data_IF_110827390299
#
_entry.id   IF_110827390299
#
_cell.length_a   1.000
_cell.length_b   1.000
_cell.length_c   1.000
_cell.angle_alpha   90.00
_cell.angle_beta   90.00
_cell.angle_gamma   90.00
#
_symmetry.space_group_name_H-M   'P 1'
#
loop_
_entity.id
_entity.type
_entity.pdbx_description
1 polymer ?
#
# COMPACT_ATOMS: atom_id res chain seq x y z
N UNK A 1 -17.18 65.96 7.05
CA UNK A 1 -16.27 67.11 6.39
C UNK A 1 -15.24 66.90 6.93
N UNK A 2 -14.31 66.77 6.33
CA UNK A 2 -13.04 66.51 6.20
C UNK A 2 -11.72 67.08 7.94
N UNK A 3 -11.01 66.74 7.89
CA UNK A 3 -9.70 66.52 7.84
C UNK A 3 -8.97 65.79 8.72
N UNK A 4 -7.73 65.43 8.04
CA UNK A 4 -6.60 64.47 8.68
C UNK A 4 -5.77 65.45 8.28
N UNK A 5 -4.25 65.66 9.02
CA UNK A 5 -3.12 66.26 8.73
C UNK A 5 -2.45 65.66 10.41
N UNK A 6 -1.43 64.47 10.47
CA UNK A 6 -0.13 64.22 10.37
C UNK A 6 0.71 65.06 10.82
N UNK A 7 1.70 64.59 11.50
CA UNK A 7 3.02 65.17 11.92
C UNK A 7 3.47 63.86 12.25
N UNK A 8 4.82 63.90 12.38
CA UNK A 8 5.97 62.87 12.47
C UNK A 8 6.58 63.01 13.19
N UNK A 9 7.25 61.88 14.01
CA UNK A 9 9.25 61.48 14.48
C UNK A 9 9.60 61.97 16.20
N UNK A 10 10.40 61.14 16.00
CA UNK A 10 11.63 60.72 17.42
C UNK A 10 10.92 60.35 18.83
N UNK A 11 11.10 58.60 18.81
CA UNK A 11 12.21 57.69 19.32
C UNK A 11 12.64 58.04 20.76
N UNK A 12 12.34 57.05 21.32
CA UNK A 12 13.89 56.65 22.41
C UNK A 12 13.51 54.98 23.10
N UNK A 13 14.46 54.49 22.74
CA UNK A 13 14.92 53.28 23.26
C UNK A 13 14.31 52.61 24.35
N UNK A 14 13.87 51.47 23.88
CA UNK A 14 14.68 50.15 25.40
C UNK A 14 15.05 49.25 24.23
N UNK A 15 15.99 48.75 23.61
CA UNK A 15 16.57 47.71 23.16
C UNK A 15 16.53 46.78 24.82
N UNK A 16 15.97 45.27 24.58
CA UNK A 16 15.95 44.26 25.52
C UNK A 16 16.26 43.31 24.65
N UNK A 17 17.95 42.75 24.05
CA UNK A 17 18.76 41.85 23.88
C UNK A 17 18.71 40.76 24.90
N UNK A 18 17.96 40.15 24.85
CA UNK A 18 18.24 38.55 26.04
C UNK A 18 18.26 37.18 24.71
N UNK A 19 19.03 36.67 24.62
CA UNK A 19 19.83 35.59 24.28
C UNK A 19 18.91 34.46 23.37
N UNK A 20 18.76 34.44 22.10
CA UNK A 20 18.40 33.33 21.61
C UNK A 20 19.87 32.16 22.11
N UNK A 21 19.39 31.17 22.47
CA UNK A 21 20.35 30.20 23.27
C UNK A 21 20.21 29.48 21.49
N UNK A 22 21.02 29.51 20.64
CA UNK A 22 21.42 27.94 19.69
C UNK A 22 21.39 26.96 20.08
N UNK A 23 20.48 26.33 20.63
CA UNK A 23 20.37 24.91 20.62
C UNK A 23 20.98 24.36 19.43
N UNK A 24 22.22 23.99 19.48
CA UNK A 24 22.87 23.67 18.57
C UNK A 24 22.46 21.53 18.53
N UNK A 25 21.06 21.11 18.33
CA UNK A 25 20.65 20.12 18.04
C UNK A 25 21.33 19.37 16.69
N UNK A 26 22.45 18.89 16.91
CA UNK A 26 23.14 18.23 15.53
C UNK A 26 22.22 16.60 15.38
N UNK A 27 21.91 17.15 14.34
CA UNK A 27 21.29 16.56 13.07
C UNK A 27 21.79 15.06 13.12
N UNK A 28 21.21 13.78 13.48
CA UNK A 28 21.99 12.88 13.36
C UNK A 28 22.45 12.24 12.03
N UNK A 29 23.39 12.32 11.51
CA UNK A 29 24.22 12.17 10.30
C UNK A 29 23.24 11.07 9.43
N UNK A 30 22.78 11.07 8.44
CA UNK A 30 22.17 10.13 7.51
C UNK A 30 23.24 9.19 7.27
N UNK A 31 23.05 7.67 7.18
CA UNK A 31 23.72 7.16 6.61
C UNK A 31 24.08 6.74 5.02
N UNK A 32 23.45 7.82 4.41
CA UNK A 32 23.72 8.42 3.04
C UNK A 32 25.09 9.52 2.45
N UNK A 33 25.62 10.39 4.27
CA UNK A 33 26.50 11.31 4.38
C UNK A 33 27.68 10.89 4.66
N UNK A 34 27.69 9.46 4.88
CA UNK A 34 29.18 9.21 5.22
C UNK A 34 30.24 9.25 3.73
N UNK A 35 31.33 10.10 3.37
CA UNK A 35 31.98 10.13 2.43
C UNK A 35 33.26 8.79 2.59
N UNK A 36 32.87 7.77 3.32
CA UNK A 36 33.27 6.53 3.06
C UNK A 36 32.85 5.44 2.58
N UNK A 37 31.36 5.70 2.41
CA UNK A 37 30.44 5.07 1.43
C UNK A 37 30.44 4.75 0.23
N UNK A 38 30.90 4.45 -0.76
CA UNK A 38 31.02 4.23 -1.82
C UNK A 38 30.13 3.19 -2.25
N UNK A 39 29.06 3.91 -2.77
CA UNK A 39 28.18 3.34 -3.25
C UNK A 39 28.10 3.69 -4.59
N UNK A 40 28.90 2.90 -5.41
CA UNK A 40 28.91 2.75 -7.01
C UNK A 40 29.66 1.11 -7.04
N UNK A 41 29.15 0.28 -6.50
CA UNK A 41 28.90 -1.03 -7.49
C UNK A 41 27.61 -1.62 -7.22
N UNK A 42 27.32 -1.54 -8.97
CA UNK A 42 25.93 -2.75 -8.84
C UNK A 42 26.25 -3.93 -8.14
N UNK A 43 25.42 -4.52 -7.59
CA UNK A 43 25.61 -6.00 -7.61
C UNK A 43 25.35 -6.99 -8.21
N UNK A 44 26.13 -7.13 -9.81
CA UNK A 44 26.28 -7.26 -10.57
C UNK A 44 27.50 -8.13 -10.87
N UNK A 45 28.35 -6.73 -10.45
CA UNK A 45 30.67 -6.60 -10.63
C UNK A 45 30.79 -7.30 -9.57
N UNK A 46 30.12 -8.05 -8.60
CA UNK A 46 30.76 -8.31 -7.31
C UNK A 46 30.93 -10.07 -7.47
N UNK A 47 29.77 -10.56 -8.33
CA UNK A 47 29.74 -11.67 -9.01
C UNK A 47 30.91 -12.60 -10.03
N UNK A 48 31.12 -11.51 -10.46
CA UNK A 48 32.26 -11.89 -11.80
C UNK A 48 33.64 -11.94 -11.29
N UNK A 49 33.65 -11.57 -10.26
CA UNK A 49 35.34 -11.20 -9.52
C UNK A 49 35.86 -11.94 -8.64
N UNK A 50 35.08 -13.18 -8.08
CA UNK A 50 35.11 -14.20 -7.43
C UNK A 50 34.91 -15.44 -7.75
N UNK A 51 35.15 -15.97 -8.56
CA UNK A 51 35.05 -17.62 -9.03
C UNK A 51 36.62 -18.11 -7.97
N UNK A 52 35.98 -17.84 -6.53
CA UNK A 52 37.09 -19.32 -6.21
C UNK A 52 36.94 -20.31 -6.29
N UNK A 53 37.83 -20.69 -7.31
CA UNK A 53 37.82 -22.54 -7.75
C UNK A 53 38.05 -23.26 -6.17
N UNK A 54 36.63 -23.91 -5.78
CA UNK A 54 36.75 -24.36 -4.79
C UNK A 54 37.02 -26.46 -5.24
N UNK A 55 38.37 -27.06 -5.68
CA UNK A 55 38.67 -28.26 -5.65
C UNK A 55 37.74 -28.65 -4.15
N UNK A 56 36.47 -29.68 -4.88
CA UNK A 56 35.94 -30.67 -3.75
C UNK A 56 37.13 -31.30 -2.21
N UNK A 57 38.21 -31.28 -2.12
CA UNK A 57 38.66 -32.20 -1.60
C UNK A 57 40.13 -31.47 -1.04
N UNK A 58 40.01 -30.31 0.04
CA UNK A 58 40.89 -29.80 1.00
C UNK A 58 40.25 -29.47 2.06
N UNK A 59 40.75 -29.96 3.06
CA UNK A 59 40.22 -30.02 4.60
C UNK A 59 41.02 -28.78 5.19
N UNK A 60 42.13 -28.49 4.50
CA UNK A 60 43.48 -27.44 5.49
C UNK A 60 42.65 -25.93 5.34
N UNK A 61 42.29 -25.90 4.69
CA UNK A 61 41.71 -24.09 4.78
C UNK A 61 41.14 -23.63 5.89
N UNK A 62 40.95 -23.69 6.67
CA UNK A 62 40.58 -23.18 7.84
C UNK A 62 39.90 -23.89 9.42
N UNK A 63 40.92 -24.54 10.20
CA UNK A 63 40.83 -25.03 11.03
C UNK A 63 39.48 -25.22 12.22
N UNK A 64 39.36 -24.20 12.44
CA UNK A 64 37.96 -23.67 13.06
C UNK A 64 36.76 -22.94 12.53
N UNK A 65 36.29 -22.89 11.16
CA UNK A 65 35.24 -22.14 10.25
C UNK A 65 34.02 -22.94 10.88
N UNK A 66 33.70 -24.06 11.52
CA UNK A 66 32.69 -24.73 12.04
C UNK A 66 32.67 -24.07 13.69
N UNK A 67 33.47 -23.28 14.15
CA UNK A 67 33.50 -22.55 15.80
C UNK A 67 33.33 -21.10 15.62
N UNK A 68 33.24 -20.06 14.11
CA UNK A 68 33.06 -19.25 13.58
C UNK A 68 32.01 -19.01 14.49
N UNK A 69 30.74 -19.14 14.37
CA UNK A 69 29.26 -19.38 15.12
C UNK A 69 29.18 -19.30 16.49
N UNK A 70 29.78 -20.55 16.78
CA UNK A 70 29.94 -19.85 18.54
C UNK A 70 30.62 -19.23 19.04
N UNK A 71 31.84 -18.58 18.50
CA UNK A 71 32.61 -17.30 19.09
C UNK A 71 32.06 -16.04 18.85
N UNK A 72 31.65 -15.84 17.56
CA UNK A 72 31.39 -14.77 16.97
C UNK A 72 29.95 -14.24 17.76
N UNK A 73 28.58 -15.13 17.75
CA UNK A 73 27.52 -15.30 18.38
C UNK A 73 27.26 -14.05 19.62
N UNK A 74 28.37 -14.38 20.69
CA UNK A 74 28.31 -14.05 22.14
C UNK A 74 28.83 -12.45 21.99
N UNK A 75 29.94 -12.37 21.12
CA UNK A 75 30.28 -10.96 20.85
C UNK A 75 29.20 -10.00 20.04
N UNK A 76 28.17 -10.37 19.00
CA UNK A 76 27.44 -9.68 18.46
C UNK A 76 26.34 -9.46 19.31
N UNK A 77 25.62 -10.35 20.27
CA UNK A 77 24.88 -10.35 21.01
C UNK A 77 24.82 -9.09 22.25
N UNK A 78 26.16 -9.40 22.57
CA UNK A 78 26.83 -8.24 23.71
C UNK A 78 26.72 -6.83 23.33
N UNK A 79 26.53 -7.00 21.85
CA UNK A 79 27.46 -5.70 20.94
C UNK A 79 26.11 -5.10 20.62
N UNK A 80 25.19 -6.31 20.34
CA UNK A 80 23.68 -5.67 19.89
C UNK A 80 22.88 -5.04 21.32
N UNK A 81 22.99 -5.68 22.52
CA UNK A 81 22.48 -5.31 23.51
C UNK A 81 23.04 -3.50 24.26
N UNK A 82 24.18 -3.53 23.69
CA UNK A 82 25.09 -2.11 24.23
C UNK A 82 24.82 -0.67 23.20
N UNK A 83 24.36 -1.70 21.83
CA UNK A 83 23.56 -0.55 21.39
C UNK A 83 21.70 -0.34 21.47
N UNK A 84 21.04 -1.28 21.87
CA UNK A 84 19.48 -1.18 22.74
C UNK A 84 19.91 -0.17 23.87
N UNK A 85 20.97 -0.18 24.33
CA UNK A 85 20.75 0.31 25.46
C UNK A 85 21.26 2.02 25.42
N UNK A 86 21.68 2.16 24.29
CA UNK A 86 22.28 3.23 23.99
C UNK A 86 21.20 4.22 23.23
N UNK A 87 20.26 3.26 22.48
CA UNK A 87 19.28 4.07 21.81
C UNK A 87 18.03 2.85 22.93
N UNK A 88 17.08 3.60 23.22
CA UNK A 88 16.17 2.96 24.38
C UNK A 88 14.86 3.22 23.15
N UNK A 89 14.24 2.07 22.87
CA UNK A 89 13.41 2.46 21.59
C UNK A 89 12.03 2.76 22.51
N UNK A 90 11.71 4.20 22.60
CA UNK A 90 10.31 5.16 22.49
C UNK A 90 9.25 4.42 23.02
N UNK A 91 8.64 3.28 23.82
CA UNK A 91 7.70 2.55 23.94
C UNK A 91 6.48 3.04 23.62
N UNK A 92 6.11 4.51 23.91
CA UNK A 92 5.11 5.34 23.41
C UNK A 92 4.85 5.63 21.94
N UNK A 93 6.24 5.94 21.02
CA UNK A 93 6.27 5.81 19.92
C UNK A 93 5.60 4.53 19.42
N UNK A 94 6.20 3.25 19.82
CA UNK A 94 5.66 2.50 19.23
C UNK A 94 4.42 1.86 19.47
N UNK A 95 3.70 1.79 20.36
CA UNK A 95 2.24 1.91 20.42
C UNK A 95 1.60 2.66 19.83
N UNK A 96 2.00 4.32 19.31
CA UNK A 96 1.11 4.61 18.60
C UNK A 96 1.43 4.33 17.33
N UNK A 97 2.59 3.63 16.59
CA UNK A 97 2.62 3.28 15.23
C UNK A 97 1.75 1.61 15.08
N UNK A 98 1.79 1.02 16.43
CA UNK A 98 1.07 -0.52 15.98
C UNK A 98 -0.14 -0.06 16.30
N UNK A 99 -0.47 0.96 16.49
CA UNK A 99 -2.38 1.78 16.59
C UNK A 99 -2.48 2.47 15.28
N UNK A 100 -1.92 2.85 14.52
CA UNK A 100 -2.18 3.34 12.94
C UNK A 100 -2.08 2.69 12.67
N UNK A 101 -1.18 1.29 12.47
CA UNK A 101 -0.93 -0.09 11.38
C UNK A 101 -2.00 -1.16 11.74
N UNK A 102 -2.93 -0.76 13.02
CA UNK A 102 -4.18 -2.12 13.37
C UNK A 102 -5.30 -1.00 12.75
N UNK A 103 -5.26 0.37 12.54
CA UNK A 103 -6.10 0.88 12.23
C UNK A 103 -6.55 1.45 10.73
N UNK A 104 -5.13 0.68 9.99
CA UNK A 104 -4.53 1.06 8.69
C UNK A 104 -5.70 -0.39 8.22
N UNK A 105 -4.97 -1.47 9.03
CA UNK A 105 -5.49 -2.85 8.70
C UNK A 105 -7.04 -2.54 8.28
N UNK A 106 -7.72 -2.46 9.53
CA UNK A 106 -9.36 -2.27 9.21
C UNK A 106 -9.41 -1.77 8.38
N UNK A 107 -8.87 -0.28 7.79
CA UNK A 107 -9.31 0.52 6.82
C UNK A 107 -9.38 -0.12 5.42
N UNK A 108 -8.25 -1.05 5.21
CA UNK A 108 -7.51 -2.10 3.92
C UNK A 108 -8.92 -2.54 3.76
N UNK A 109 -9.44 -3.05 4.29
CA UNK A 109 -10.55 -4.37 4.35
C UNK A 109 -11.64 -3.58 3.81
N UNK A 110 -12.20 -2.65 4.23
CA UNK A 110 -13.26 -1.94 3.64
C UNK A 110 -14.39 -2.18 2.59
N UNK A 111 -13.63 -2.68 1.48
CA UNK A 111 -14.06 -2.45 0.08
C UNK A 111 -12.71 -3.11 -0.60
N UNK A 112 -13.36 -3.49 -2.12
CA UNK A 112 -12.31 -4.02 -2.97
C UNK A 112 -11.29 -2.99 -3.47
N UNK A 113 -10.29 -3.19 -3.27
CA UNK A 113 -9.51 -2.06 -3.86
C UNK A 113 -9.45 -1.64 -5.42
N UNK A 114 -9.34 -0.77 -6.05
CA UNK A 114 -9.35 -0.81 -7.73
C UNK A 114 -7.61 -0.23 -7.74
N UNK A 115 -6.86 -1.56 -8.18
CA UNK A 115 -5.47 -1.11 -8.43
C UNK A 115 -5.24 -1.21 -9.91
N UNK A 116 -6.57 -0.59 -10.85
CA UNK A 116 -6.44 0.06 -11.56
C UNK A 116 -6.02 1.43 -11.88
N UNK A 117 -6.00 1.91 -11.07
CA UNK A 117 -5.97 3.66 -10.64
C UNK A 117 -4.42 3.22 -10.19
N UNK A 118 -4.08 4.72 -11.20
CA UNK A 118 -2.74 5.00 -11.01
C UNK A 118 -2.26 5.39 -9.45
N UNK A 119 -2.79 6.25 -8.93
CA UNK A 119 -2.54 7.04 -7.51
C UNK A 119 -2.97 6.54 -6.09
N UNK A 120 -2.69 6.13 -5.22
CA UNK A 120 -4.03 5.68 -3.71
C UNK A 120 -4.95 7.50 -3.24
N UNK A 121 -5.88 6.80 -2.78
CA UNK A 121 -6.29 8.10 -2.48
C UNK A 121 -6.02 9.37 -1.92
N UNK A 122 -6.24 10.57 -2.64
CA UNK A 122 -5.94 11.94 -2.28
C UNK A 122 -4.49 11.94 -2.48
N UNK A 123 -3.85 11.09 -3.49
CA UNK A 123 -2.42 11.48 -4.22
C UNK A 123 -2.91 11.86 -5.74
N UNK A 124 -2.27 13.20 -5.84
CA UNK A 124 -2.42 13.67 -7.01
C UNK A 124 -1.12 13.03 -8.15
N UNK A 125 -1.96 12.48 -9.24
CA UNK A 125 -1.21 11.70 -10.34
C UNK A 125 -0.27 13.24 -11.07
N UNK A 126 1.45 13.44 -11.23
CA UNK A 126 1.81 13.70 -11.94
C UNK A 126 2.93 13.35 -13.29
N UNK A 127 2.83 13.55 -14.54
CA UNK A 127 4.00 13.08 -15.62
C UNK A 127 5.10 13.97 -15.38
N UNK A 128 6.25 13.43 -15.49
CA UNK A 128 7.45 13.54 -15.20
C UNK A 128 8.24 13.97 -17.04
N UNK A 129 8.74 15.02 -16.83
CA UNK A 129 9.41 15.18 -18.24
C UNK A 129 10.05 14.38 -18.41
N UNK A 130 10.41 13.38 -18.17
CA UNK A 130 11.03 12.26 -18.46
C UNK A 130 9.92 10.81 -18.79
N UNK A 131 8.84 11.41 -18.80
CA UNK A 131 7.60 10.10 -19.49
C UNK A 131 7.46 9.38 -18.52
N UNK A 132 7.56 9.62 -16.94
CA UNK A 132 7.18 8.69 -15.42
C UNK A 132 6.16 9.15 -14.86
N UNK A 133 5.28 8.65 -14.75
CA UNK A 133 3.84 8.37 -13.86
C UNK A 133 4.25 8.80 -12.46
N UNK A 134 3.90 9.51 -11.61
CA UNK A 134 4.25 10.16 -10.57
C UNK A 134 3.10 10.37 -9.36
N UNK A 135 2.77 10.07 -8.36
CA UNK A 135 2.05 10.09 -7.13
C UNK A 135 2.77 11.01 -5.92
N UNK A 136 2.08 12.52 -5.82
CA UNK A 136 2.55 13.13 -5.28
C UNK A 136 1.19 13.27 -3.90
N UNK A 137 2.14 13.01 -2.76
CA UNK A 137 0.96 12.98 -1.18
C UNK A 137 0.39 14.36 -1.43
N UNK A 138 -0.78 14.17 -0.99
CA UNK A 138 -1.49 15.47 -0.22
C UNK A 138 -0.67 15.67 1.00
N UNK A 139 -0.71 17.16 1.15
CA UNK A 139 -0.39 17.93 2.52
C UNK A 139 -0.81 17.20 3.86
N UNK A 140 -2.03 16.26 3.91
CA UNK A 140 -3.10 16.16 5.28
C UNK A 140 -1.81 14.35 5.57
N UNK A 141 -1.30 13.95 4.80
CA UNK A 141 -0.52 12.44 4.52
C UNK A 141 1.05 12.68 5.17
N UNK A 142 0.27 11.58 6.61
CA UNK A 142 1.65 11.61 7.47
C UNK A 142 2.06 10.06 7.54
N UNK A 143 1.60 9.76 6.51
CA UNK A 143 2.09 8.16 7.02
C UNK A 143 3.98 7.79 6.34
N UNK A 144 4.30 6.51 6.52
CA UNK A 144 5.91 6.09 6.65
C UNK A 144 6.44 7.09 5.72
N UNK A 145 5.98 6.60 4.12
CA UNK A 145 6.22 7.17 3.32
C UNK A 145 6.55 8.39 2.29
N UNK A 146 5.92 9.40 3.47
CA UNK A 146 6.59 10.52 3.32
C UNK A 146 7.66 11.29 2.27
N UNK A 147 7.96 12.16 1.49
CA UNK A 147 8.30 12.55 0.85
C UNK A 147 9.40 11.56 -0.07
N UNK A 148 8.83 10.25 -0.47
CA UNK A 148 9.49 9.07 -1.28
C UNK A 148 8.23 9.34 -2.66
N UNK A 149 8.39 9.80 -3.68
CA UNK A 149 7.66 9.68 -4.89
C UNK A 149 7.02 8.12 -5.37
N UNK A 150 5.91 8.38 -5.29
CA UNK A 150 5.77 6.91 -5.75
C UNK A 150 5.65 6.62 -7.05
N UNK A 151 6.36 6.42 -7.99
CA UNK A 151 6.35 6.02 -9.65
C UNK A 151 5.55 4.43 -9.58
N UNK A 152 4.75 4.95 -10.37
CA UNK A 152 3.49 3.53 -10.65
C UNK A 152 3.52 3.10 -12.24
N UNK A 153 3.85 3.75 -13.07
CA UNK A 153 3.56 2.74 -14.74
C UNK A 153 3.54 1.62 -14.83
N UNK A 154 4.48 0.61 -14.02
CA UNK A 154 4.75 -0.51 -14.43
C UNK A 154 4.71 -1.22 -13.52
N UNK A 155 4.01 -0.33 -11.98
CA UNK A 155 3.99 -1.29 -10.49
C UNK A 155 2.31 -2.49 -11.09
N UNK A 156 3.30 -3.56 -10.69
CA UNK A 156 2.05 -4.39 -10.76
C UNK A 156 0.81 -4.74 -9.10
N UNK A 157 -0.35 -5.04 -9.20
CA UNK A 157 -1.32 -4.89 -8.53
C UNK A 157 -0.58 -5.44 -7.02
N UNK A 158 0.30 -6.77 -7.17
CA UNK A 158 0.97 -7.32 -5.77
C UNK A 158 1.45 -6.38 -5.19
N UNK A 159 2.36 -5.78 -5.75
CA UNK A 159 2.98 -4.51 -5.24
C UNK A 159 2.61 -3.21 -4.50
N UNK A 160 1.41 -3.11 -5.34
CA UNK A 160 0.85 -1.96 -4.96
C UNK A 160 -0.05 -1.96 -3.72
N UNK A 161 -0.40 -3.21 -3.64
CA UNK A 161 -1.08 -4.58 -2.25
C UNK A 161 0.09 -4.03 -1.19
N UNK A 162 0.93 -3.96 -1.41
CA UNK A 162 2.37 -4.32 -0.40
C UNK A 162 2.65 -2.78 -0.25
N UNK A 163 2.96 -2.23 -0.59
CA UNK A 163 3.09 -0.43 -0.87
C UNK A 163 1.88 0.16 -0.02
N UNK A 164 0.52 -0.74 -0.07
CA UNK A 164 -0.68 0.31 0.79
C UNK A 164 -0.69 -0.03 2.06
N UNK A 165 -0.29 -1.53 2.57
CA UNK A 165 0.36 -1.52 3.85
C UNK A 165 1.11 -0.67 4.80
N UNK A 166 2.21 -1.05 3.61
CA UNK A 166 3.31 -0.28 4.16
C UNK A 166 3.48 1.50 4.19
N UNK A 167 3.17 2.24 3.59
CA UNK A 167 2.44 3.52 3.60
C UNK A 167 1.50 4.15 4.31
N UNK A 168 0.86 2.96 4.62
CA UNK A 168 -0.59 3.30 5.63
C UNK A 168 -1.32 4.40 4.48
N UNK A 169 -1.51 3.96 3.58
CA UNK A 169 -2.12 4.96 1.82
C UNK A 169 -2.66 3.58 1.54
N UNK A 170 -4.20 4.09 0.81
CA UNK A 170 -5.13 2.65 0.07
C UNK A 170 -5.49 3.71 -1.24
N UNK A 171 -6.06 2.50 -1.97
CA UNK A 171 -5.93 2.57 -3.38
C UNK A 171 -7.32 3.08 -3.01
N UNK A 172 -8.06 3.54 -4.25
CA UNK A 172 -9.70 3.90 -4.13
C UNK A 172 -10.15 2.54 -3.94
N UNK A 173 -11.51 2.26 -3.69
CA UNK A 173 -12.57 1.37 -3.64
C UNK A 173 -13.11 0.68 -5.53
N UNK A 174 -13.18 -0.09 -5.82
CA UNK A 174 -14.17 -0.50 -6.96
C UNK A 174 -15.27 0.50 -7.14
N UNK A 175 -15.74 1.20 -7.48
CA UNK A 175 -17.23 2.05 -7.43
C UNK A 175 -17.78 1.29 -8.61
N UNK A 176 -18.60 0.01 -8.49
CA UNK A 176 -19.77 -0.24 -9.51
C UNK A 176 -20.90 -0.93 -8.55
N UNK A 177 -21.95 -1.36 -9.84
CA UNK A 177 -22.85 -2.56 -9.12
C UNK A 177 -22.63 -4.06 -9.29
N UNK A 178 -22.44 -3.92 -7.99
CA UNK A 178 -22.01 -5.59 -7.88
C UNK A 178 -23.26 -6.39 -8.19
N UNK A 179 -23.11 -7.85 -8.26
CA UNK A 179 -24.23 -9.06 -8.85
C UNK A 179 -24.46 -9.60 -8.03
N UNK A 180 -25.09 -9.14 -7.08
CA UNK A 180 -25.31 -9.95 -6.21
C UNK A 180 -26.48 -10.66 -5.68
N UNK A 181 -27.22 -11.00 -7.07
CA UNK A 181 -28.15 -12.19 -7.79
C UNK A 181 -27.13 -13.14 -8.28
N UNK A 182 -26.12 -13.33 -8.83
CA UNK A 182 -25.24 -14.37 -8.92
C UNK A 182 -24.93 -15.01 -7.40
N UNK A 183 -24.90 -16.59 -7.87
CA UNK A 183 -24.99 -17.98 -6.67
C UNK A 183 -23.56 -17.63 -6.24
N UNK A 184 -22.53 -17.13 -6.31
CA UNK A 184 -20.92 -17.23 -5.72
C UNK A 184 -20.69 -15.95 -6.59
N UNK A 185 -19.98 -15.61 -5.13
CA UNK A 185 -18.82 -14.45 -6.02
C UNK A 185 -17.79 -14.89 -6.34
N UNK A 186 -17.07 -13.96 -6.86
CA UNK A 186 -15.50 -13.66 -8.10
C UNK A 186 -14.69 -14.97 -7.49
N UNK A 187 -13.99 -15.89 -8.30
CA UNK A 187 -13.34 -16.67 -7.58
C UNK A 187 -13.67 -17.70 -6.65
N UNK A 188 -14.73 -18.12 -6.39
CA UNK A 188 -15.82 -18.84 -5.84
C UNK A 188 -16.71 -19.53 -6.82
N UNK A 189 -17.09 -20.67 -6.83
CA UNK A 189 -17.57 -21.90 -7.67
C UNK A 189 -18.55 -22.74 -6.55
N UNK A 190 -19.52 -23.11 -7.08
CA UNK A 190 -20.92 -23.72 -6.94
C UNK A 190 -19.89 -25.41 -6.55
N UNK A 191 -20.41 -26.02 -5.17
CA UNK A 191 -19.59 -27.13 -5.20
C UNK A 191 -21.01 -28.15 -6.14
N UNK A 192 -20.00 -28.44 -6.99
CA UNK A 192 -20.76 -29.93 -7.95
C UNK A 192 -21.10 -31.24 -7.11
N UNK A 193 -20.67 -31.35 -6.03
CA UNK A 193 -20.93 -32.42 -5.12
C UNK A 193 -22.36 -31.99 -4.03
N UNK A 194 -22.98 -30.76 -4.13
CA UNK A 194 -23.98 -30.83 -3.26
C UNK A 194 -24.67 -31.08 -4.00
N UNK A 195 -25.30 -32.48 -3.17
CA UNK A 195 -26.62 -33.08 -3.98
C UNK A 195 -27.70 -32.36 -2.81
N UNK A 196 -27.69 -31.93 -1.66
CA UNK A 196 -28.35 -31.01 -1.03
C UNK A 196 -29.35 -30.24 -1.44
N UNK A 197 -29.07 -29.87 -2.40
CA UNK A 197 -30.06 -28.89 -3.63
C UNK A 197 -30.26 -27.04 -2.43
N UNK A 198 -28.84 -26.78 -1.82
CA UNK A 198 -28.63 -25.86 -1.01
C UNK A 198 -27.73 -24.76 -1.99
N UNK A 199 -27.31 -25.46 -3.27
CA UNK A 199 -26.55 -24.14 -3.99
C UNK A 199 -25.11 -23.84 -2.71
N UNK A 200 -24.35 -24.55 -2.73
CA UNK A 200 -23.08 -24.19 -1.57
C UNK A 200 -21.77 -23.37 -2.40
N UNK A 201 -21.20 -22.50 -2.07
CA UNK A 201 -20.25 -21.81 -2.79
C UNK A 201 -18.87 -22.31 -2.33
N UNK A 202 -17.88 -22.83 -2.66
CA UNK A 202 -16.79 -22.85 -2.25
C UNK A 202 -15.62 -22.27 -3.42
N UNK A 203 -14.45 -21.79 -2.31
CA UNK A 203 -13.11 -21.09 -3.25
C UNK A 203 -12.76 -21.58 -4.44
N UNK A 204 -12.01 -20.89 -5.20
CA UNK A 204 -11.41 -21.81 -6.34
C UNK A 204 -9.89 -21.50 -5.76
N UNK A 205 -8.97 -21.91 -6.54
CA UNK A 205 -7.51 -22.44 -6.28
C UNK A 205 -7.18 -20.98 -6.21
N UNK A 206 -7.79 -19.67 -7.15
CA UNK A 206 -6.92 -18.38 -7.08
C UNK A 206 -7.61 -17.26 -6.46
N UNK A 207 -8.63 -18.16 -5.32
CA UNK A 207 -8.91 -16.93 -4.11
C UNK A 207 -7.83 -17.04 -3.08
N UNK A 208 -7.58 -15.87 -2.92
CA UNK A 208 -6.38 -15.78 -2.26
C UNK A 208 -6.44 -14.71 -0.68
N UNK A 209 -8.06 -14.74 -0.22
CA UNK A 209 -8.88 -14.04 0.93
C UNK A 209 -8.64 -14.84 1.93
N UNK A 210 -8.96 -14.90 3.38
CA UNK A 210 -9.11 -15.25 4.61
C UNK A 210 -10.12 -16.69 4.86
N UNK A 211 -10.87 -16.89 3.73
CA UNK A 211 -12.06 -17.76 3.85
C UNK A 211 -11.91 -19.08 2.88
N UNK A 212 -10.54 -19.60 3.16
CA UNK A 212 -10.06 -21.02 2.04
C UNK A 212 -10.90 -22.34 1.76
N UNK A 213 -11.22 -22.58 3.20
CA UNK A 213 -12.04 -23.70 3.33
C UNK A 213 -13.54 -23.34 3.95
N UNK A 214 -13.83 -22.57 3.82
CA UNK A 214 -15.44 -22.45 3.75
C UNK A 214 -16.22 -22.95 2.62
N UNK A 215 -17.38 -23.57 3.10
CA UNK A 215 -18.63 -23.57 2.15
C UNK A 215 -19.45 -23.35 2.61
N UNK A 216 -20.57 -22.22 1.90
CA UNK A 216 -21.68 -21.22 2.40
C UNK A 216 -22.75 -21.17 1.59
N UNK A 217 -23.94 -21.14 1.85
CA UNK A 217 -25.13 -21.02 0.87
C UNK A 217 -25.39 -18.99 1.07
N UNK A 218 -25.64 -18.60 -0.15
CA UNK A 218 -26.12 -17.60 0.11
C UNK A 218 -27.38 -16.87 -0.12
N UNK A 219 -28.51 -18.25 -0.34
CA UNK A 219 -30.02 -18.45 -0.56
C UNK A 219 -30.67 -17.71 0.55
N UNK A 220 -30.15 -17.77 1.50
CA UNK A 220 -30.91 -17.23 2.75
C UNK A 220 -30.05 -15.28 2.64
N UNK A 221 -29.47 -15.44 2.39
CA UNK A 221 -28.25 -13.97 2.37
C UNK A 221 -29.13 -12.80 2.27
N UNK A 222 -29.87 -11.50 2.50
CA UNK A 222 -30.15 -10.25 1.88
C UNK A 222 -28.39 -9.68 1.88
N UNK A 223 -28.86 -8.23 0.58
CA UNK A 223 -27.47 -7.89 -0.03
C UNK A 223 -26.51 -7.09 0.97
N UNK A 224 -26.99 -6.89 2.54
CA UNK A 224 -26.32 -6.18 3.60
C UNK A 224 -25.44 -7.19 4.00
N UNK A 225 -25.84 -8.33 4.03
CA UNK A 225 -25.14 -9.44 4.76
C UNK A 225 -24.22 -10.21 3.64
N UNK A 226 -24.22 -10.09 2.97
CA UNK A 226 -23.48 -10.57 1.59
C UNK A 226 -22.17 -9.72 1.41
N UNK A 227 -22.45 -8.21 1.72
CA UNK A 227 -21.72 -7.12 1.65
C UNK A 227 -20.56 -7.14 3.19
N UNK A 228 -21.17 -7.91 3.96
CA UNK A 228 -20.45 -7.68 5.52
C UNK A 228 -19.46 -9.41 5.47
N UNK A 229 -19.94 -10.17 4.57
CA UNK A 229 -19.56 -11.28 4.13
C UNK A 229 -18.21 -11.07 3.65
N UNK A 230 -18.63 -10.47 2.48
CA UNK A 230 -17.25 -9.56 1.17
C UNK A 230 -16.48 -9.15 1.92
N UNK A 231 -17.04 -8.41 3.03
CA UNK A 231 -15.60 -7.49 4.03
C UNK A 231 -14.74 -8.52 4.57
N UNK A 232 -15.01 -9.62 5.09
CA UNK A 232 -14.69 -10.27 6.13
C UNK A 232 -13.65 -10.98 5.41
N UNK A 233 -14.74 -12.03 4.19
CA UNK A 233 -13.14 -13.02 3.43
C UNK A 233 -13.44 -12.24 1.72
N UNK A 234 -12.81 -10.65 2.01
CA UNK A 234 -12.33 -9.77 0.90
C UNK A 234 -12.65 -10.61 -0.54
N UNK A 235 -13.99 -11.43 -0.65
CA UNK A 235 -14.53 -11.56 -1.47
C UNK A 235 -15.71 -10.58 -2.42
N UNK A 236 -15.76 -11.04 -3.25
CA UNK A 236 -16.60 -9.47 -4.04
C UNK A 236 -17.42 -10.43 -5.23
N UNK A 237 -18.54 -9.78 -5.97
CA UNK A 237 -19.70 -10.38 -6.55
C UNK A 237 -18.93 -9.04 -7.67
N UNK A 238 -19.10 -10.41 -8.94
CA UNK A 238 -18.89 -9.46 -10.54
C UNK A 238 -19.65 -8.02 -10.33
N UNK A 239 -18.54 -7.04 -10.63
CA UNK A 239 -19.64 -6.28 -11.28
C UNK A 239 -20.22 -6.17 -12.87
N UNK A 240 -21.80 -5.46 -12.42
CA UNK A 240 -22.35 -5.33 -13.79
C UNK A 240 -21.31 -4.13 -14.74
N UNK A 241 -20.44 -4.97 -15.80
CA UNK A 241 -20.42 -3.96 -17.02
C UNK A 241 -21.42 -3.27 -17.16
N UNK A 242 -20.63 -1.56 -17.36
CA UNK A 242 -21.40 -1.06 -18.24
C UNK A 242 -21.37 -1.51 -19.78
N UNK A 243 -22.60 -1.48 -19.95
CA UNK A 243 -22.94 -2.45 -21.32
C UNK A 243 -22.40 -1.65 -22.53
N UNK A 244 -21.13 -1.95 -22.63
CA UNK A 244 -20.17 -1.40 -23.97
C UNK A 244 -20.43 -2.17 -25.56
N UNK A 245 -21.55 -3.09 -25.16
CA UNK A 245 -22.61 -3.67 -26.35
C UNK A 245 -23.19 -2.40 -26.87
N UNK A 246 -23.07 -1.36 -27.06
CA UNK A 246 -23.90 -0.24 -27.96
C UNK A 246 -23.34 -0.72 -29.34
N UNK A 247 -23.25 -2.22 -30.01
CA UNK A 247 -23.57 -1.96 -31.28
C UNK A 247 -25.03 -2.53 -31.53
N UNK A 248 -25.65 -1.31 -31.77
CA UNK A 248 -27.19 -1.12 -31.95
C UNK A 248 -28.13 -2.01 -31.43
N UNK A 249 -28.93 -1.63 -30.16
CA UNK A 249 -29.45 -2.33 -29.04
C UNK A 249 -30.44 -2.81 -29.60
N UNK A 250 -31.02 -2.64 -31.60
CA UNK A 250 -32.43 -3.36 -31.86
C UNK A 250 -32.12 -4.73 -32.33
N UNK A 251 -30.86 -5.38 -31.77
CA UNK A 251 -30.69 -6.87 -32.61
C UNK A 251 -31.64 -8.03 -31.41
N UNK A 252 -31.50 -7.16 -30.07
CA UNK A 252 -32.05 -8.35 -28.69
C UNK A 252 -32.78 -8.05 -28.41
N UNK A 253 -33.79 -6.95 -28.70
CA UNK A 253 -35.06 -6.90 -27.94
C UNK A 253 -35.69 -5.75 -28.44
N UNK A 254 -36.78 -6.47 -29.84
CA UNK A 254 -37.55 -5.67 -30.38
C UNK A 254 -39.02 -4.80 -29.77
N UNK A 255 -39.34 -4.83 -28.66
CA UNK A 255 -39.73 -4.51 -28.04
C UNK A 255 -40.03 -3.35 -27.02
N UNK A 256 -38.61 -3.14 -26.26
CA UNK A 256 -38.28 -2.15 -25.27
C UNK A 256 -38.65 -0.73 -25.63
N UNK A 257 -38.76 -0.18 -24.38
CA UNK A 257 -39.18 1.32 -24.49
C UNK A 257 -37.76 2.01 -24.79
N UNK A 258 -36.85 1.48 -25.13
CA UNK A 258 -35.48 2.05 -25.26
C UNK A 258 -35.55 1.93 -27.06
N UNK A 259 -36.31 0.97 -27.70
CA UNK A 259 -36.35 0.32 -28.78
C UNK A 259 -37.45 1.45 -29.93
N UNK A 260 -38.41 1.51 -28.77
CA UNK A 260 -39.40 2.49 -29.41
C UNK A 260 -38.87 4.11 -29.14
N UNK A 261 -38.33 4.66 -27.93
CA UNK A 261 -37.97 6.26 -27.86
C UNK A 261 -37.39 6.18 -29.47
N UNK A 262 -35.95 5.29 -29.44
CA UNK A 262 -34.62 5.48 -30.43
C UNK A 262 -35.84 5.75 -32.10
N UNK A 263 -37.13 5.21 -32.52
CA UNK A 263 -37.80 5.07 -33.32
C UNK A 263 -38.89 6.68 -33.63
N UNK A 264 -38.71 6.78 -32.52
CA UNK A 264 -39.30 8.36 -32.19
C UNK A 264 -38.43 9.59 -32.74
N UNK A 265 -37.13 9.42 -32.05
CA UNK A 265 -36.15 10.38 -32.27
C UNK A 265 -35.49 10.47 -33.14
N UNK A 266 -35.35 9.38 -34.14
CA UNK A 266 -34.83 9.21 -35.70
C UNK A 266 -35.93 8.58 -36.74
#
# INVERSE_FOLDING_TARGET
MKIAILWTLLAVSSISCLRDVDNEETEPTRLADDPNLDVSASTADIASKSTLNLDEDNTDILPDAHNLKSDLLPYIEERATEIRQQHPRDTHSEERKKKLDSKHEHTINLCQRDYTKPCPLGFRHVETKDGEHTCIPPPSYTGPCMGNNLVYRNMPEEDKVVWSINCLANWPCVMCRRRYSDFCPEKWELDEHDTSGKLQCIPTKDYQGPCTDESISFLTYNIEMQKQWSKRCQAWWPCDEPDMTTGAPDAALPITMAATLYRITH
#
